data_IF_055707729839
#
_entry.id   IF_055707729839
#
_cell.length_a   1.000
_cell.length_b   1.000
_cell.length_c   1.000
_cell.angle_alpha   90.00
_cell.angle_beta   90.00
_cell.angle_gamma   90.00
#
_symmetry.space_group_name_H-M   'P 1'
#
loop_
_entity.id
_entity.type
_entity.pdbx_description
1 polymer ?
#
# COMPACT_ATOMS: atom_id res chain seq x y z
N UNK A 1 -28.74 8.96 81.48
CA UNK A 1 -29.52 7.75 80.74
C UNK A 1 -29.27 8.12 79.54
N UNK A 2 -28.67 7.00 78.79
CA UNK A 2 -27.96 6.75 77.50
C UNK A 2 -29.36 6.27 76.31
N UNK A 3 -29.62 6.70 75.76
CA UNK A 3 -30.43 6.17 74.49
C UNK A 3 -29.50 6.97 72.93
N UNK A 4 -29.23 6.12 72.96
CA UNK A 4 -29.01 5.03 71.62
C UNK A 4 -28.93 6.13 70.13
N UNK A 5 -27.53 6.80 69.53
CA UNK A 5 -27.75 7.04 68.36
C UNK A 5 -28.02 6.00 67.14
N UNK A 6 -29.21 6.04 66.63
CA UNK A 6 -29.71 5.28 65.74
C UNK A 6 -28.48 5.57 64.52
N UNK A 7 -27.68 4.47 64.53
CA UNK A 7 -26.78 4.29 63.57
C UNK A 7 -27.29 3.45 62.35
N UNK A 8 -27.90 4.49 61.31
CA UNK A 8 -28.78 3.78 60.42
C UNK A 8 -27.41 3.41 59.33
N UNK A 9 -27.40 1.75 59.51
CA UNK A 9 -26.75 0.90 58.34
C UNK A 9 -25.77 1.08 57.31
N UNK A 10 -24.43 0.52 58.01
CA UNK A 10 -23.43 0.56 57.09
C UNK A 10 -23.30 -0.85 55.84
N UNK A 11 -24.65 -1.51 55.68
CA UNK A 11 -24.57 -2.65 54.84
C UNK A 11 -25.41 -1.43 53.36
N UNK A 12 -26.07 -0.36 53.89
CA UNK A 12 -26.50 0.29 53.02
C UNK A 12 -25.13 1.22 51.76
N UNK A 13 -24.66 1.31 52.69
CA UNK A 13 -23.37 2.42 51.91
C UNK A 13 -22.38 1.08 51.13
N UNK A 14 -22.45 0.35 51.69
CA UNK A 14 -21.42 -0.65 51.19
C UNK A 14 -22.06 -1.63 50.12
N UNK A 15 -23.17 -1.99 49.71
CA UNK A 15 -24.15 -2.09 48.78
C UNK A 15 -23.91 -1.43 47.58
N UNK A 16 -24.25 0.17 47.99
CA UNK A 16 -24.46 1.07 46.96
C UNK A 16 -22.63 1.66 46.14
N UNK A 17 -22.06 1.50 47.21
CA UNK A 17 -20.44 1.14 47.07
C UNK A 17 -20.29 0.37 45.66
N UNK A 18 -20.98 -0.93 46.16
CA UNK A 18 -20.59 -2.26 45.59
C UNK A 18 -20.86 -1.93 43.99
N UNK A 19 -22.23 -1.18 43.84
CA UNK A 19 -23.16 -1.08 42.63
C UNK A 19 -22.40 -0.01 42.00
N UNK A 20 -21.92 1.00 42.49
CA UNK A 20 -21.39 2.07 41.40
C UNK A 20 -19.99 1.58 41.09
N UNK A 21 -19.42 0.64 41.89
CA UNK A 21 -17.95 -0.01 41.47
C UNK A 21 -18.05 -1.04 40.67
N UNK A 22 -19.17 -1.83 40.25
CA UNK A 22 -19.41 -2.76 39.53
C UNK A 22 -20.03 -1.65 38.31
N UNK A 23 -20.59 -0.73 38.19
CA UNK A 23 -21.11 0.01 37.03
C UNK A 23 -20.20 1.02 36.53
N UNK A 24 -19.04 1.69 36.91
CA UNK A 24 -17.85 1.59 36.40
C UNK A 24 -16.90 0.91 35.97
N UNK A 25 -16.95 -0.28 36.54
CA UNK A 25 -15.96 -0.78 35.53
C UNK A 25 -16.68 -2.17 34.61
N UNK A 26 -17.78 -2.29 34.81
CA UNK A 26 -18.63 -2.71 33.49
C UNK A 26 -18.97 -1.64 32.54
N UNK A 27 -19.12 -0.80 32.98
CA UNK A 27 -18.48 0.78 31.49
C UNK A 27 -16.97 0.82 31.32
N UNK A 28 -16.29 0.96 31.83
CA UNK A 28 -14.80 0.79 31.55
C UNK A 28 -14.34 -0.63 30.61
N UNK A 29 -15.14 -1.93 30.90
CA UNK A 29 -14.68 -2.80 30.48
C UNK A 29 -15.25 -2.26 28.93
N UNK A 30 -16.24 -2.25 28.69
CA UNK A 30 -17.39 -2.12 27.55
C UNK A 30 -16.28 -0.85 26.57
N UNK A 31 -16.35 0.13 27.48
CA UNK A 31 -15.47 0.87 26.54
C UNK A 31 -13.55 0.78 25.93
N UNK A 32 -13.38 0.09 26.90
CA UNK A 32 -11.86 -1.07 26.48
C UNK A 32 -11.84 -1.95 25.33
N UNK A 33 -13.01 -2.56 25.43
CA UNK A 33 -13.55 -3.74 24.22
C UNK A 33 -13.63 -2.83 23.07
N UNK A 34 -14.59 -2.19 23.19
CA UNK A 34 -14.78 -1.48 21.79
C UNK A 34 -13.57 -0.60 20.89
N UNK A 35 -12.67 -0.03 21.82
CA UNK A 35 -11.48 -0.04 21.65
C UNK A 35 -10.45 -0.68 21.08
N UNK A 36 -10.22 -2.13 21.12
CA UNK A 36 -9.66 -2.92 20.82
C UNK A 36 -10.24 -3.82 19.72
N UNK A 37 -11.51 -3.91 19.66
CA UNK A 37 -12.32 -4.45 18.68
C UNK A 37 -11.93 -3.75 17.31
N UNK A 38 -11.85 -2.53 17.48
CA UNK A 38 -12.08 -1.52 16.35
C UNK A 38 -10.77 -1.23 16.03
N UNK A 39 -9.57 -1.29 17.17
CA UNK A 39 -8.16 -1.46 16.91
C UNK A 39 -7.99 -2.84 15.49
N UNK A 40 -8.18 -4.17 16.18
CA UNK A 40 -7.77 -5.37 15.83
C UNK A 40 -8.39 -5.27 14.22
N UNK A 41 -9.63 -4.58 14.14
CA UNK A 41 -10.51 -4.78 12.67
C UNK A 41 -9.80 -3.97 11.72
N UNK A 42 -8.74 -2.49 12.14
CA UNK A 42 -8.19 -1.79 11.82
C UNK A 42 -7.22 -2.16 11.23
N UNK A 43 -6.40 -3.10 11.27
CA UNK A 43 -5.43 -3.76 12.14
C UNK A 43 -5.08 -4.87 10.96
N UNK A 44 -6.58 -5.37 11.10
CA UNK A 44 -6.92 -6.90 9.89
C UNK A 44 -7.24 -6.13 8.59
N UNK A 45 -7.79 -5.04 8.47
CA UNK A 45 -7.95 -4.27 6.94
C UNK A 45 -6.24 -4.26 6.66
N UNK A 46 -5.39 -3.65 7.56
CA UNK A 46 -4.33 -3.29 6.80
C UNK A 46 -3.79 -4.35 6.76
N UNK A 47 -3.63 -4.94 7.00
CA UNK A 47 -2.70 -6.58 6.75
C UNK A 47 -3.26 -7.08 5.64
N UNK A 48 -4.42 -6.96 4.90
CA UNK A 48 -5.00 -7.26 3.85
C UNK A 48 -4.37 -6.54 2.76
N UNK A 49 -4.82 -5.31 2.87
CA UNK A 49 -4.35 -4.24 1.80
C UNK A 49 -2.66 -3.94 1.81
N UNK A 50 -2.02 -4.14 2.76
CA UNK A 50 -0.55 -4.78 2.90
C UNK A 50 -0.21 -6.42 1.67
N UNK A 51 -0.96 -6.99 2.16
CA UNK A 51 -0.82 -8.32 1.36
C UNK A 51 -1.33 -7.96 -0.06
N UNK A 52 -2.68 -7.66 -0.83
CA UNK A 52 -2.68 -7.22 -1.69
C UNK A 52 -1.64 -6.77 -2.39
N UNK A 53 -1.31 -5.52 -1.97
CA UNK A 53 -0.08 -4.41 -2.56
C UNK A 53 0.86 -5.83 -2.32
N UNK A 54 1.70 -6.23 -1.47
CA UNK A 54 2.87 -7.00 -1.57
C UNK A 54 2.27 -7.86 -3.00
N UNK A 55 1.50 -8.60 -3.02
CA UNK A 55 1.17 -9.42 -4.06
C UNK A 55 1.16 -8.96 -5.58
N UNK A 56 0.27 -7.68 -6.35
CA UNK A 56 1.04 -7.31 -7.28
C UNK A 56 1.82 -6.77 -7.15
N UNK A 57 3.06 -6.26 -6.34
CA UNK A 57 4.46 -5.89 -6.80
C UNK A 57 5.11 -6.84 -7.02
N UNK A 58 4.81 -8.04 -5.98
CA UNK A 58 5.38 -9.62 -6.83
C UNK A 58 5.30 -9.78 -8.21
N UNK A 59 3.85 -9.95 -8.53
CA UNK A 59 3.10 -9.90 -9.77
C UNK A 59 4.01 -8.82 -11.10
N UNK A 60 4.15 -7.67 -10.63
CA UNK A 60 4.67 -6.58 -11.43
C UNK A 60 6.45 -7.74 -11.59
N UNK A 61 7.43 -6.85 -10.47
CA UNK A 61 8.92 -7.96 -10.52
C UNK A 61 8.81 -9.04 -11.41
N UNK A 62 7.79 -9.80 -10.98
CA UNK A 62 8.17 -11.43 -12.00
C UNK A 62 8.18 -11.19 -13.35
N UNK A 63 6.86 -10.21 -13.74
CA UNK A 63 6.61 -9.64 -15.41
C UNK A 63 7.80 -9.11 -15.78
N UNK A 64 8.71 -7.93 -15.07
CA UNK A 64 9.60 -7.05 -15.18
C UNK A 64 10.59 -8.30 -15.58
N UNK A 65 10.83 -8.85 -15.03
CA UNK A 65 12.13 -10.25 -14.79
C UNK A 65 12.19 -10.90 -16.52
N UNK A 66 10.43 -11.51 -17.05
CA UNK A 66 10.30 -11.97 -18.14
C UNK A 66 10.65 -11.36 -19.35
N UNK A 67 10.02 -9.79 -19.29
CA UNK A 67 10.26 -9.05 -20.52
C UNK A 67 12.05 -8.91 -20.35
N UNK A 68 12.85 -8.65 -19.17
CA UNK A 68 14.15 -8.35 -19.06
C UNK A 68 14.87 -9.36 -19.68
N UNK A 69 14.23 -10.52 -19.82
CA UNK A 69 15.34 -11.60 -20.12
C UNK A 69 15.37 -11.63 -21.90
N UNK A 70 14.14 -11.13 -22.57
CA UNK A 70 14.24 -11.39 -23.81
C UNK A 70 15.14 -10.63 -24.34
N UNK A 71 15.73 -11.12 -25.51
CA UNK A 71 16.67 -10.37 -26.21
C UNK A 71 15.87 -9.73 -27.46
N UNK A 72 14.37 -10.09 -27.78
CA UNK A 72 13.98 -9.16 -28.38
C UNK A 72 12.20 -8.37 -27.62
N UNK A 73 12.28 -7.34 -28.09
CA UNK A 73 11.28 -6.86 -27.18
C UNK A 73 9.43 -6.59 -28.74
N UNK A 74 8.35 -7.31 -28.28
CA UNK A 74 7.58 -7.58 -28.89
C UNK A 74 6.54 -6.46 -28.87
N UNK A 75 5.45 -6.54 -29.61
CA UNK A 75 4.12 -5.80 -29.63
C UNK A 75 3.50 -6.00 -28.46
N UNK A 76 3.25 -7.02 -28.21
CA UNK A 76 2.61 -8.28 -27.19
C UNK A 76 3.07 -7.50 -26.06
N UNK A 77 5.26 -7.49 -25.64
CA UNK A 77 5.04 -6.95 -24.67
C UNK A 77 4.79 -5.85 -23.89
N UNK A 78 4.44 -5.03 -24.82
CA UNK A 78 4.14 -3.58 -24.61
C UNK A 78 2.84 -3.40 -24.19
N UNK A 79 2.16 -3.97 -25.03
CA UNK A 79 0.66 -4.75 -24.51
C UNK A 79 0.45 -4.88 -23.02
N UNK A 80 1.42 -5.87 -22.47
CA UNK A 80 1.07 -6.48 -21.05
C UNK A 80 1.78 -5.34 -20.20
N UNK A 81 2.83 -4.70 -20.28
CA UNK A 81 3.71 -3.22 -20.03
C UNK A 81 2.46 -2.36 -19.55
N UNK A 82 1.49 -2.14 -20.43
CA UNK A 82 0.51 -1.15 -20.68
C UNK A 82 -0.85 -1.77 -19.47
N UNK A 83 -0.87 -2.91 -19.98
CA UNK A 83 -2.17 -3.48 -18.73
C UNK A 83 -1.18 -3.30 -17.44
N UNK A 84 0.22 -3.57 -17.11
CA UNK A 84 0.77 -3.35 -15.71
C UNK A 84 0.58 -1.88 -15.33
N UNK A 85 0.59 -1.43 -16.05
CA UNK A 85 0.95 0.23 -15.76
C UNK A 85 -0.59 0.68 -15.27
N UNK A 86 -1.69 -0.04 -15.54
CA UNK A 86 -2.98 0.05 -15.21
C UNK A 86 -3.29 -0.16 -14.18
N UNK A 87 -2.67 -1.66 -13.12
CA UNK A 87 -2.59 -2.39 -12.65
C UNK A 87 -1.39 -1.54 -11.45
N UNK A 88 -0.63 -0.67 -11.56
CA UNK A 88 -0.03 -0.03 -10.50
C UNK A 88 -0.35 0.91 -10.42
N UNK A 89 -0.84 1.97 -11.41
CA UNK A 89 -1.85 3.22 -10.88
C UNK A 89 -2.80 3.15 -9.63
N UNK A 90 -3.50 1.58 -9.53
CA UNK A 90 -4.37 1.39 -8.36
C UNK A 90 -3.57 1.49 -7.14
N UNK A 91 -2.30 0.63 -7.10
CA UNK A 91 -2.06 0.39 -5.36
C UNK A 91 -1.11 1.50 -5.29
N UNK A 92 0.29 1.76 -6.26
CA UNK A 92 1.34 2.63 -5.82
C UNK A 92 1.69 3.25 -5.49
N UNK A 93 2.64 3.32 -4.38
CA UNK A 93 3.13 5.04 -4.01
C UNK A 93 3.88 5.83 -5.69
N UNK A 94 3.60 7.42 -4.96
CA UNK A 94 4.29 8.57 -6.39
C UNK A 94 5.26 7.79 -6.51
N UNK A 95 6.28 7.70 -5.50
CA UNK A 95 7.96 7.39 -6.15
C UNK A 95 7.89 6.14 -7.21
N UNK A 96 7.22 4.88 -6.60
CA UNK A 96 6.75 4.10 -7.57
C UNK A 96 6.67 4.24 -8.56
N UNK A 97 5.12 4.51 -9.36
CA UNK A 97 5.05 5.40 -10.39
C UNK A 97 6.34 6.00 -11.28
N UNK A 98 6.72 7.02 -10.13
CA UNK A 98 7.95 7.70 -11.37
C UNK A 98 8.86 6.77 -11.76
N UNK A 99 9.33 6.06 -10.93
CA UNK A 99 10.60 5.04 -11.04
C UNK A 99 9.92 3.71 -12.10
N UNK A 100 8.78 3.04 -12.04
CA UNK A 100 8.25 2.84 -13.10
C UNK A 100 8.08 3.10 -14.36
N UNK A 101 7.49 4.56 -14.39
CA UNK A 101 7.76 5.38 -15.68
C UNK A 101 9.15 5.31 -16.29
N UNK A 102 10.03 5.63 -15.57
CA UNK A 102 11.56 5.36 -16.06
C UNK A 102 11.75 4.22 -16.89
N UNK A 103 11.67 3.24 -15.97
CA UNK A 103 11.47 1.49 -16.72
C UNK A 103 10.76 1.74 -17.68
N UNK A 104 9.51 2.16 -18.39
CA UNK A 104 8.65 2.03 -19.05
C UNK A 104 9.28 2.83 -20.40
N UNK A 105 9.87 4.28 -19.93
CA UNK A 105 10.51 4.65 -21.23
C UNK A 105 11.55 4.24 -21.74
N UNK A 106 12.18 3.57 -21.13
CA UNK A 106 13.38 2.49 -21.46
C UNK A 106 13.14 1.25 -22.05
N UNK A 107 12.51 0.82 -21.54
CA UNK A 107 11.88 -0.17 -22.40
C UNK A 107 11.24 0.23 -23.70
N UNK A 108 10.59 0.63 -24.31
CA UNK A 108 10.33 1.46 -24.91
C UNK A 108 10.87 1.77 -25.88
N UNK A 109 11.88 2.38 -25.61
CA UNK A 109 12.69 3.22 -26.23
C UNK A 109 14.21 1.97 -26.86
N UNK A 110 14.39 0.97 -26.25
CA UNK A 110 15.05 -0.36 -26.58
C UNK A 110 13.89 -1.43 -27.64
N UNK A 111 12.05 -1.01 -27.40
CA UNK A 111 11.65 -1.96 -28.12
C UNK A 111 12.05 -1.33 -29.71
N UNK A 112 12.42 -0.37 -29.70
CA UNK A 112 12.44 0.11 -31.32
C UNK A 112 13.75 0.10 -31.49
N UNK A 113 14.74 -0.89 -31.24
CA UNK A 113 15.88 -1.19 -31.66
C UNK A 113 15.87 -2.28 -32.18
N UNK A 114 16.55 -3.32 -33.08
CA UNK A 114 16.35 -4.44 -33.50
C UNK A 114 16.75 -5.13 -32.94
N UNK A 115 18.05 -5.11 -31.52
CA UNK A 115 18.33 -6.09 -30.74
C UNK A 115 18.93 -5.21 -29.32
N UNK A 116 18.50 -5.95 -28.09
CA UNK A 116 18.81 -5.20 -27.12
C UNK A 116 20.63 -5.40 -26.97
N UNK A 117 21.61 -4.80 -26.84
CA UNK A 117 23.08 -4.58 -26.04
C UNK A 117 22.83 -5.40 -24.78
N UNK A 118 24.18 -5.46 -24.50
CA UNK A 118 24.59 -6.09 -23.46
C UNK A 118 24.63 -4.67 -22.13
N UNK A 119 24.88 -3.25 -22.27
CA UNK A 119 24.79 -2.23 -22.36
C UNK A 119 23.08 -2.07 -21.79
N UNK A 120 22.17 -2.01 -22.92
CA UNK A 120 20.70 -2.04 -22.80
C UNK A 120 20.70 -2.23 -21.45
N UNK A 121 20.24 -3.39 -21.48
CA UNK A 121 20.59 -4.91 -21.08
C UNK A 121 20.02 -4.47 -19.17
N UNK A 122 21.98 -4.23 -19.21
CA UNK A 122 22.30 -3.70 -17.55
C UNK A 122 21.73 -2.41 -17.09
N UNK A 123 21.56 -1.23 -18.09
CA UNK A 123 20.83 -0.15 -17.99
C UNK A 123 19.63 0.03 -17.82
N UNK A 124 18.28 -1.09 -18.42
CA UNK A 124 17.10 -1.83 -18.03
C UNK A 124 16.80 -2.23 -16.25
N UNK A 125 17.88 -3.00 -16.40
CA UNK A 125 18.45 -3.74 -14.69
C UNK A 125 18.32 -2.93 -14.06
N UNK A 126 19.26 -1.60 -14.06
CA UNK A 126 19.29 -0.20 -12.91
C UNK A 126 17.92 0.34 -12.56
N UNK A 127 17.26 0.79 -13.45
CA UNK A 127 15.60 1.29 -13.45
C UNK A 127 14.94 0.02 -13.01
N UNK A 128 15.06 -0.99 -13.12
CA UNK A 128 14.35 -2.28 -12.20
C UNK A 128 14.89 -2.60 -10.96
N UNK A 129 16.04 -2.22 -10.36
CA UNK A 129 16.45 -2.06 -9.71
C UNK A 129 16.31 -1.04 -8.36
N UNK A 130 15.73 0.43 -9.11
CA UNK A 130 15.19 1.33 -8.97
C UNK A 130 13.63 1.17 -8.32
N UNK A 131 12.88 0.80 -9.21
CA UNK A 131 11.37 0.37 -9.05
C UNK A 131 11.66 -0.68 -7.76
N UNK A 132 12.35 -1.43 -7.77
CA UNK A 132 12.29 -2.85 -6.15
C UNK A 132 12.61 -2.04 -4.77
N UNK A 133 13.60 -0.72 -4.87
CA UNK A 133 13.64 0.15 -3.94
C UNK A 133 12.56 1.12 -3.45
N UNK A 134 11.64 1.25 -4.65
CA UNK A 134 10.79 2.45 -4.30
C UNK A 134 9.40 1.25 -3.66
N UNK A 135 9.25 0.09 -4.27
CA UNK A 135 8.26 -0.73 -3.58
C UNK A 135 8.65 -1.26 -2.31
N UNK A 136 10.17 -1.45 -2.11
CA UNK A 136 10.44 -1.70 -0.69
C UNK A 136 9.84 -0.35 0.35
N UNK A 137 10.58 0.79 -0.08
CA UNK A 137 10.17 2.33 0.38
C UNK A 137 8.46 2.53 1.12
N UNK A 138 7.67 2.01 -0.53
CA UNK A 138 6.40 1.97 -0.40
C UNK A 138 5.52 0.90 0.39
N UNK A 139 6.01 0.01 0.64
CA UNK A 139 5.69 -0.96 1.65
C UNK A 139 5.97 -0.67 3.38
N UNK A 140 7.23 -0.27 3.66
CA UNK A 140 7.79 0.04 4.71
C UNK A 140 7.14 0.98 5.13
N UNK A 141 7.29 2.29 4.45
CA UNK A 141 6.33 3.11 4.85
C UNK A 141 4.94 3.40 5.54
N UNK A 142 4.53 3.28 6.16
CA UNK A 142 3.42 3.75 6.90
C UNK A 142 2.88 4.92 6.95
N UNK A 143 3.07 5.88 6.43
CA UNK A 143 2.94 7.36 6.53
C UNK A 143 2.11 7.65 5.18
N UNK A 144 0.66 7.90 5.71
CA UNK A 144 -0.20 8.09 4.73
C UNK A 144 0.72 9.27 3.51
N UNK A 145 0.14 8.79 2.55
CA UNK A 145 1.12 9.43 1.00
C UNK A 145 1.31 10.57 1.25
N UNK A 146 2.32 11.67 1.01
CA UNK A 146 1.92 12.94 0.32
C UNK A 146 1.31 12.51 -1.19
N UNK A 147 -0.16 13.14 -1.19
CA UNK A 147 -0.43 12.64 -2.52
C UNK A 147 0.07 13.18 -3.71
N UNK A 148 0.26 12.50 -4.73
CA UNK A 148 0.80 13.45 -5.73
C UNK A 148 -0.22 14.29 -6.41
N UNK A 149 -0.15 15.62 -6.97
CA UNK A 149 -1.25 16.46 -7.27
C UNK A 149 -1.86 15.63 -8.45
N UNK A 150 -3.26 15.64 -8.49
CA UNK A 150 -4.10 15.06 -9.31
C UNK A 150 -3.50 15.33 -10.75
N UNK A 151 -2.76 16.50 -11.33
CA UNK A 151 -2.61 17.04 -12.52
C UNK A 151 -1.32 16.44 -12.72
N UNK A 152 -0.70 16.46 -11.83
CA UNK A 152 1.07 15.86 -11.79
C UNK A 152 1.07 14.32 -12.26
N UNK A 153 -0.24 13.86 -11.50
CA UNK A 153 -0.49 12.15 -11.50
C UNK A 153 -1.15 11.67 -13.19
N UNK A 154 -2.10 12.76 -13.93
CA UNK A 154 -2.61 12.22 -14.74
C UNK A 154 -1.66 12.90 -15.95
N UNK A 155 -0.57 13.70 -15.69
CA UNK A 155 0.23 13.97 -16.73
C UNK A 155 1.30 12.78 -16.77
N UNK A 156 1.62 12.31 -15.65
CA UNK A 156 2.46 10.77 -15.92
C UNK A 156 1.78 9.53 -16.22
N UNK A 157 0.86 9.65 -16.12
CA UNK A 157 -0.26 8.63 -16.84
C UNK A 157 -0.15 8.96 -18.55
N UNK A 158 -0.82 9.58 -18.87
CA UNK A 158 -0.58 10.17 -20.13
C UNK A 158 0.27 10.20 -20.92
N UNK A 159 1.51 10.56 -20.21
CA UNK A 159 2.67 10.56 -20.68
C UNK A 159 3.85 9.31 -20.97
N UNK A 160 3.31 8.16 -20.20
CA UNK A 160 3.16 6.85 -20.12
C UNK A 160 2.51 6.48 -21.15
N UNK A 161 1.59 6.33 -21.51
CA UNK A 161 0.16 6.17 -22.30
C UNK A 161 0.77 6.34 -23.85
N UNK A 162 0.74 7.76 -23.89
CA UNK A 162 1.25 8.16 -25.37
C UNK A 162 2.76 7.99 -25.65
N UNK A 163 3.91 7.64 -24.77
CA UNK A 163 5.11 6.60 -25.34
C UNK A 163 4.72 5.10 -25.79
N UNK A 164 3.83 4.39 -25.20
CA UNK A 164 3.80 2.99 -25.59
C UNK A 164 2.28 3.12 -26.82
N UNK A 165 2.54 4.26 -27.41
CA UNK A 165 1.10 4.35 -28.55
C UNK A 165 2.33 4.64 -29.86
N UNK A 166 3.32 4.96 -29.74
CA UNK A 166 4.73 4.79 -30.74
C UNK A 166 5.16 3.71 -31.21
N UNK A 167 4.77 2.22 -30.36
CA UNK A 167 5.28 1.31 -30.79
C UNK A 167 4.73 0.65 -32.21
N UNK A 168 3.18 1.21 -32.11
CA UNK A 168 2.17 0.25 -32.90
C UNK A 168 2.36 1.24 -35.01
N UNK A 169 4.08 1.56 -35.25
CA UNK A 169 3.62 2.11 -36.08
C UNK A 169 5.36 1.28 -36.52
#
# INVERSE_FOLDING_TARGET
MVLNSEKSEPFTYEIFAAIIGFTITALTTWSLLGKQTENELNKEVRIRYLTLKTTIYQELIRQLEDIVRKEKITHEDIIELRLLSQRMIFIAGENVLVAFNKFVIRFVRLAKNEKISEKDLDDLLDEMSMVSVEIRNDILDNKAKQGMDVQSFEKLILKTNELMDFSDN
#
